data_IF_491680861821
#
_entry.id   IF_491680861821
#
_cell.length_a   1.000
_cell.length_b   1.000
_cell.length_c   1.000
_cell.angle_alpha   90.00
_cell.angle_beta   90.00
_cell.angle_gamma   90.00
#
_symmetry.space_group_name_H-M   'P 1'
#
loop_
_entity.id
_entity.type
_entity.pdbx_description
1 polymer ?
#
# COMPACT_ATOMS: atom_id res chain seq x y z
N UNK A 1 -66.25 -47.31 34.86
CA UNK A 1 -65.72 -45.80 34.49
C UNK A 1 -64.18 -45.86 34.86
N UNK A 2 -64.16 -45.58 33.38
CA UNK A 2 -62.54 -45.57 33.11
C UNK A 2 -61.68 -43.98 32.66
N UNK A 3 -60.88 -43.85 33.57
CA UNK A 3 -60.13 -42.11 33.66
C UNK A 3 -59.41 -42.36 32.72
N UNK A 4 -59.10 -41.35 31.68
CA UNK A 4 -58.48 -40.91 30.65
C UNK A 4 -57.17 -39.99 31.39
N UNK A 5 -56.15 -40.31 31.55
CA UNK A 5 -54.88 -39.43 31.81
C UNK A 5 -54.51 -38.84 30.49
N UNK A 6 -54.72 -37.27 30.41
CA UNK A 6 -54.60 -36.72 29.27
C UNK A 6 -52.70 -36.22 29.66
N UNK A 7 -51.98 -36.64 28.83
CA UNK A 7 -50.56 -36.43 29.40
C UNK A 7 -50.07 -34.52 28.48
N UNK A 8 -49.57 -34.11 29.41
CA UNK A 8 -49.32 -32.74 28.42
C UNK A 8 -47.91 -32.80 27.49
N UNK A 9 -47.69 -32.29 26.73
CA UNK A 9 -46.23 -32.30 26.03
C UNK A 9 -45.77 -31.21 26.79
N UNK A 10 -44.04 -31.94 26.81
CA UNK A 10 -43.30 -30.82 27.50
C UNK A 10 -42.47 -30.29 26.19
N UNK A 11 -42.81 -29.15 25.98
CA UNK A 11 -42.18 -28.40 25.26
C UNK A 11 -40.46 -28.14 25.44
N UNK A 12 -39.65 -28.22 24.98
CA UNK A 12 -38.42 -27.90 24.83
C UNK A 12 -37.74 -27.06 24.12
N UNK A 13 -37.61 -25.67 24.58
CA UNK A 13 -37.15 -24.51 24.28
C UNK A 13 -35.60 -24.84 24.22
N UNK A 14 -35.36 -24.69 22.86
CA UNK A 14 -34.04 -24.59 22.79
C UNK A 14 -33.61 -23.30 22.14
N UNK A 15 -32.80 -23.10 23.04
CA UNK A 15 -32.34 -21.60 22.85
C UNK A 15 -31.30 -21.40 22.39
N UNK A 16 -31.40 -21.03 21.09
CA UNK A 16 -30.10 -20.73 20.32
C UNK A 16 -29.39 -19.85 20.20
N UNK A 17 -28.39 -19.59 21.01
CA UNK A 17 -27.40 -18.61 21.58
C UNK A 17 -26.75 -18.55 20.12
N UNK A 18 -27.23 -16.87 19.32
CA UNK A 18 -26.56 -16.31 18.47
C UNK A 18 -24.60 -16.18 18.97
N UNK A 19 -24.11 -16.42 19.07
CA UNK A 19 -22.40 -15.98 19.32
C UNK A 19 -22.07 -14.63 18.06
N UNK A 20 -22.79 -13.22 18.81
CA UNK A 20 -21.97 -12.26 17.68
C UNK A 20 -20.28 -12.67 17.92
N UNK A 21 -20.02 -12.66 16.89
CA UNK A 21 -18.21 -12.65 16.34
C UNK A 21 -18.51 -10.79 16.27
N UNK A 22 -18.28 -10.63 17.49
CA UNK A 22 -17.97 -9.02 17.91
C UNK A 22 -16.71 -8.86 16.99
N UNK A 23 -16.93 -8.20 15.83
CA UNK A 23 -15.90 -7.18 14.64
C UNK A 23 -14.80 -6.86 15.98
N UNK A 24 -13.83 -6.99 15.59
CA UNK A 24 -12.58 -6.80 16.10
C UNK A 24 -12.28 -5.77 15.71
N UNK A 25 -12.20 -4.44 16.14
CA UNK A 25 -11.34 -3.40 15.91
C UNK A 25 -10.08 -3.34 15.15
N UNK A 26 -10.17 -2.40 13.99
CA UNK A 26 -9.26 -2.57 13.16
C UNK A 26 -7.87 -1.19 14.14
N UNK A 27 -6.35 -1.69 13.94
CA UNK A 27 -5.69 -0.51 14.63
C UNK A 27 -4.74 -0.08 13.99
N UNK A 28 -4.43 1.18 14.31
CA UNK A 28 -3.21 1.71 13.02
C UNK A 28 -1.95 1.60 13.80
N UNK A 29 -1.21 2.43 12.79
CA UNK A 29 1.11 2.06 13.18
C UNK A 29 0.76 3.55 13.06
N UNK A 30 1.47 4.08 13.87
CA UNK A 30 1.89 5.17 13.67
C UNK A 30 3.37 5.47 13.77
N UNK A 31 4.08 6.39 13.14
CA UNK A 31 5.48 6.39 13.48
C UNK A 31 6.50 7.62 12.45
N UNK A 32 7.27 7.25 12.86
CA UNK A 32 8.66 8.22 12.43
C UNK A 32 9.60 7.16 11.70
N UNK A 33 10.36 8.36 10.85
CA UNK A 33 11.48 7.40 9.60
C UNK A 33 12.62 8.46 10.47
N UNK A 34 13.49 8.22 11.59
CA UNK A 34 15.03 9.10 11.21
C UNK A 34 15.54 8.23 10.50
N UNK A 35 16.43 9.31 9.61
CA UNK A 35 17.81 9.04 8.61
C UNK A 35 19.07 9.41 8.56
N UNK A 36 20.00 8.46 8.65
CA UNK A 36 21.19 9.09 8.61
C UNK A 36 22.10 8.85 7.53
N UNK A 37 22.74 9.85 6.82
CA UNK A 37 23.43 10.21 5.38
C UNK A 37 22.54 10.07 4.35
N UNK A 38 20.85 10.47 4.58
CA UNK A 38 20.02 10.89 3.48
C UNK A 38 19.88 11.95 3.58
N UNK A 39 19.55 12.99 2.62
CA UNK A 39 19.33 14.14 2.65
C UNK A 39 17.61 14.16 3.34
N UNK A 40 16.76 13.63 3.04
CA UNK A 40 15.39 14.00 3.28
C UNK A 40 14.51 12.53 4.35
N UNK A 41 13.91 12.50 4.84
CA UNK A 41 12.91 11.41 5.62
C UNK A 41 11.54 11.77 4.68
N UNK A 42 11.47 12.86 4.11
CA UNK A 42 10.03 12.72 3.49
C UNK A 42 10.31 11.89 1.57
N UNK A 43 9.55 11.35 1.47
CA UNK A 43 8.98 9.84 0.27
C UNK A 43 9.78 8.71 0.93
N UNK A 44 9.56 8.16 1.89
CA UNK A 44 9.98 6.99 2.19
C UNK A 44 8.62 6.12 2.11
N UNK A 45 8.73 5.38 1.24
CA UNK A 45 7.72 3.76 1.33
C UNK A 45 7.60 3.51 3.05
N UNK A 46 6.54 3.10 3.39
CA UNK A 46 6.59 2.44 4.53
C UNK A 46 5.59 1.44 4.41
N UNK A 47 5.27 -0.06 4.40
CA UNK A 47 4.53 -0.78 4.45
C UNK A 47 4.65 -2.18 5.12
N UNK A 48 3.54 -2.92 5.30
CA UNK A 48 3.33 -4.55 5.60
C UNK A 48 3.75 -5.12 4.50
N UNK A 49 4.81 -5.86 4.76
CA UNK A 49 5.64 -7.10 3.80
C UNK A 49 5.34 -8.58 4.81
N UNK A 50 3.90 -8.61 4.34
CA UNK A 50 3.73 -9.94 5.28
C UNK A 50 2.97 -10.72 4.01
N UNK A 51 3.52 -12.30 4.26
CA UNK A 51 4.14 -13.17 2.57
C UNK A 51 2.66 -12.90 2.15
N UNK A 52 2.93 -13.60 0.92
CA UNK A 52 2.01 -13.33 0.01
C UNK A 52 0.56 -14.35 -0.22
N UNK A 53 0.66 -14.76 0.94
CA UNK A 53 -0.73 -16.10 1.02
C UNK A 53 -2.03 -15.08 1.01
N UNK A 54 -1.93 -13.78 1.73
CA UNK A 54 -3.61 -13.56 1.44
C UNK A 54 -3.74 -12.75 0.30
N UNK A 55 -4.49 -12.91 -0.48
CA UNK A 55 -5.39 -12.17 -1.47
C UNK A 55 -6.12 -10.84 -1.43
N UNK A 56 -5.76 -9.35 -1.43
CA UNK A 56 -6.53 -8.42 -1.16
C UNK A 56 -7.75 -8.02 -2.32
N UNK A 57 -9.07 -7.80 -2.36
CA UNK A 57 -9.41 -6.69 -3.14
C UNK A 57 -8.43 -5.42 -4.38
N UNK A 58 -8.25 -5.68 -5.11
CA UNK A 58 -7.58 -4.75 -5.57
C UNK A 58 -8.29 -3.61 -6.22
N UNK A 59 -8.16 -1.90 -5.67
CA UNK A 59 -8.84 -1.11 -5.93
C UNK A 59 -9.44 -0.62 -7.49
N UNK A 60 -10.87 -0.37 -7.20
CA UNK A 60 -11.66 0.05 -8.65
C UNK A 60 -11.31 1.15 -9.21
N UNK A 61 -10.96 2.30 -8.45
CA UNK A 61 -10.25 3.20 -8.39
C UNK A 61 -8.73 3.49 -9.19
N UNK A 62 -8.34 4.11 -10.13
CA UNK A 62 -7.15 4.08 -10.84
C UNK A 62 -6.06 5.29 -9.87
N UNK A 63 -5.08 4.68 -9.51
CA UNK A 63 -4.18 5.63 -9.20
C UNK A 63 -3.56 6.67 -9.59
N UNK A 64 -3.54 8.02 -9.56
CA UNK A 64 -2.58 8.81 -10.79
C UNK A 64 -0.89 9.82 -10.37
N UNK A 65 -0.60 9.27 -11.16
CA UNK A 65 0.78 9.60 -10.77
C UNK A 65 0.67 10.92 -12.30
N UNK A 66 1.11 12.65 -11.80
CA UNK A 66 0.69 12.96 -12.52
C UNK A 66 2.22 13.53 -12.81
N UNK A 67 2.73 13.95 -14.24
CA UNK A 67 3.93 14.98 -15.01
C UNK A 67 3.63 16.15 -14.53
N UNK A 68 4.32 17.07 -13.63
CA UNK A 68 3.98 18.97 -13.69
C UNK A 68 5.15 19.10 -13.43
N UNK A 69 5.63 20.13 -13.97
CA UNK A 69 6.79 21.05 -13.78
C UNK A 69 7.95 20.02 -13.67
N UNK A 70 8.15 18.85 -15.09
CA UNK A 70 9.35 18.41 -15.74
C UNK A 70 9.25 17.37 -14.10
N UNK A 71 8.65 17.27 -13.50
CA UNK A 71 8.22 16.02 -11.81
C UNK A 71 7.52 14.85 -12.04
N UNK A 72 7.77 13.90 -11.57
CA UNK A 72 6.51 12.65 -11.13
C UNK A 72 5.71 13.14 -10.06
N UNK A 73 4.44 13.51 -10.21
CA UNK A 73 3.93 13.72 -8.54
C UNK A 73 2.49 12.78 -8.29
N UNK A 74 2.72 12.22 -7.26
CA UNK A 74 3.86 12.34 -6.25
C UNK A 74 5.11 11.70 -6.92
N UNK A 75 6.16 12.07 -6.04
CA UNK A 75 7.25 11.55 -6.43
C UNK A 75 7.40 9.74 -6.11
N UNK A 76 7.42 9.54 -5.08
CA UNK A 76 6.79 8.04 -4.76
C UNK A 76 5.56 8.26 -4.59
N UNK A 77 4.96 6.83 -4.85
CA UNK A 77 3.64 6.32 -4.40
C UNK A 77 3.91 4.49 -4.74
N UNK A 78 2.79 4.57 -3.54
CA UNK A 78 2.84 3.43 -3.05
C UNK A 78 1.60 2.47 -3.86
N UNK A 79 1.43 1.79 -3.95
CA UNK A 79 0.11 0.83 -4.76
C UNK A 79 -0.01 -0.46 -4.22
N UNK A 80 -1.29 -1.72 -4.12
CA UNK A 80 -1.41 -3.01 -3.47
C UNK A 80 -1.03 -3.25 -4.82
N UNK A 81 -0.27 -4.59 -5.30
CA UNK A 81 -0.30 -5.55 -6.34
C UNK A 81 -1.83 -5.86 -7.10
N UNK A 82 -1.31 -5.22 -8.71
CA UNK A 82 -3.17 -5.38 -9.41
C UNK A 82 -3.35 -4.02 -9.28
N UNK A 83 -3.36 -3.08 -8.83
CA UNK A 83 -3.27 -1.86 -9.12
C UNK A 83 -3.47 -0.97 -10.30
N UNK A 84 -4.23 -0.73 -10.88
CA UNK A 84 -3.97 0.44 -11.76
C UNK A 84 -3.70 2.07 -11.73
N UNK A 85 -2.33 2.22 -12.56
CA UNK A 85 -1.52 3.58 -12.18
C UNK A 85 -1.88 4.34 -14.03
N UNK A 86 -3.07 5.37 -13.81
CA UNK A 86 -3.10 6.40 -14.76
C UNK A 86 -2.15 7.51 -14.38
N UNK A 87 -1.12 7.16 -16.01
CA UNK A 87 -0.06 8.39 -16.07
C UNK A 87 -0.47 9.67 -16.33
N UNK A 88 -0.86 10.53 -16.20
CA UNK A 88 -1.35 12.48 -16.24
C UNK A 88 0.00 12.98 -17.26
N UNK A 89 -0.26 13.61 -17.75
CA UNK A 89 0.78 14.58 -18.19
C UNK A 89 -0.42 16.35 -18.34
N UNK A 90 0.43 16.99 -17.11
CA UNK A 90 -0.40 18.22 -17.15
C UNK A 90 0.76 19.31 -17.75
N UNK A 91 1.82 18.91 -18.18
CA UNK A 91 2.46 20.20 -18.65
C UNK A 91 2.67 20.19 -19.91
N UNK A 92 2.69 21.39 -20.34
CA UNK A 92 2.63 22.25 -21.82
C UNK A 92 3.51 21.68 -22.84
N UNK A 93 4.31 20.43 -22.27
CA UNK A 93 5.46 20.02 -23.43
C UNK A 93 5.15 18.61 -23.39
N UNK A 94 5.50 17.56 -23.89
CA UNK A 94 5.28 16.30 -24.14
C UNK A 94 6.03 15.28 -23.49
N UNK A 95 5.36 14.64 -22.30
CA UNK A 95 6.88 13.87 -21.61
C UNK A 95 6.71 11.99 -21.88
N UNK A 96 7.47 11.34 -21.12
CA UNK A 96 7.08 9.80 -21.84
C UNK A 96 7.40 9.13 -20.44
N UNK A 97 6.71 7.92 -20.35
CA UNK A 97 6.71 7.31 -18.88
C UNK A 97 7.93 5.87 -19.12
N UNK A 98 8.65 5.57 -18.32
CA UNK A 98 9.23 4.17 -18.38
C UNK A 98 9.82 3.73 -17.49
N UNK A 99 10.32 2.86 -17.18
CA UNK A 99 10.88 1.69 -16.31
C UNK A 99 11.98 0.72 -16.69
N UNK A 100 13.15 0.91 -16.74
CA UNK A 100 14.13 0.12 -16.93
C UNK A 100 14.05 -1.59 -16.37
N UNK A 101 13.33 -1.90 -14.87
CA UNK A 101 12.63 -3.16 -14.22
C UNK A 101 12.25 -2.63 -13.19
N UNK A 102 11.54 -3.78 -12.37
CA UNK A 102 11.23 -3.69 -11.35
C UNK A 102 11.87 -4.55 -10.57
N UNK A 103 12.29 -3.96 -9.25
CA UNK A 103 13.63 -4.42 -8.29
C UNK A 103 14.31 -5.37 -9.09
N UNK A 104 14.97 -4.98 -10.03
CA UNK A 104 16.42 -5.36 -10.95
C UNK A 104 15.89 -6.06 -11.79
N UNK A 105 14.93 -6.88 -12.19
CA UNK A 105 13.81 -8.05 -12.70
C UNK A 105 13.76 -7.15 -14.59
N UNK A 106 14.67 -7.49 -15.20
CA UNK A 106 14.59 -6.57 -16.49
C UNK A 106 13.81 -7.09 -17.40
N UNK A 107 12.94 -8.16 -17.55
CA UNK A 107 11.55 -9.08 -17.94
C UNK A 107 10.44 -8.29 -17.58
N UNK A 108 10.49 -7.32 -17.15
CA UNK A 108 9.40 -6.14 -16.53
C UNK A 108 9.63 -4.49 -16.73
N UNK A 109 10.39 -4.84 -17.79
CA UNK A 109 11.05 -3.09 -18.39
C UNK A 109 9.75 -2.81 -19.37
N UNK A 110 9.39 -1.73 -19.31
CA UNK A 110 7.89 -1.01 -19.31
C UNK A 110 8.00 0.13 -20.11
N UNK A 111 8.00 0.47 -21.16
CA UNK A 111 7.92 1.83 -21.70
C UNK A 111 6.55 2.29 -22.47
N UNK A 112 5.81 3.34 -22.23
CA UNK A 112 4.68 4.00 -22.24
C UNK A 112 4.26 4.73 -23.52
N UNK A 113 5.28 5.45 -23.82
CA UNK A 113 5.35 6.10 -24.82
C UNK A 113 5.61 7.62 -24.27
N UNK A 114 5.24 8.27 -25.43
CA UNK A 114 5.57 9.82 -25.21
C UNK A 114 3.85 10.28 -25.56
N UNK A 115 3.53 11.64 -24.35
CA UNK A 115 1.84 11.73 -24.84
C UNK A 115 1.78 13.54 -24.49
N UNK A 116 1.37 13.91 -25.65
CA UNK A 116 1.19 15.69 -25.03
C UNK A 116 0.28 15.98 -23.62
N UNK A 117 0.37 16.96 -22.80
CA UNK A 117 -0.59 17.59 -22.18
C UNK A 117 -2.07 17.17 -22.41
N UNK A 118 -2.57 16.75 -20.97
CA UNK A 118 -4.18 16.62 -20.94
C UNK A 118 -4.34 14.81 -21.48
N UNK A 119 -3.46 14.09 -21.93
CA UNK A 119 -4.01 12.76 -21.69
C UNK A 119 -3.59 12.00 -20.76
N UNK A 120 -3.34 10.43 -20.59
CA UNK A 120 -3.13 9.43 -20.01
C UNK A 120 -2.78 8.34 -20.24
N UNK A 121 -2.04 7.45 -19.72
CA UNK A 121 -1.81 6.14 -20.08
C UNK A 121 -2.13 5.96 -18.84
N UNK A 122 -2.75 4.25 -18.78
CA UNK A 122 -2.51 3.41 -17.60
C UNK A 122 -2.01 2.51 -17.58
N UNK A 123 -1.47 1.76 -16.66
CA UNK A 123 -0.58 0.72 -16.82
C UNK A 123 -1.50 0.12 -15.45
N UNK A 124 -1.34 -1.48 -15.13
CA UNK A 124 -1.30 -2.03 -14.11
C UNK A 124 -0.32 -2.65 -13.65
N UNK A 125 0.04 -2.33 -12.41
CA UNK A 125 1.56 -3.22 -11.88
C UNK A 125 1.23 -4.48 -11.01
N UNK A 126 1.34 -5.51 -11.67
CA UNK A 126 1.08 -6.92 -11.63
C UNK A 126 2.13 -7.61 -10.63
N UNK A 127 3.54 -7.53 -10.49
CA UNK A 127 4.84 -7.86 -10.10
C UNK A 127 5.19 -6.70 -8.89
N UNK A 128 5.30 -7.36 -7.44
CA UNK A 128 5.52 -6.59 -6.61
C UNK A 128 7.51 -6.07 -6.85
N UNK A 129 7.52 -5.09 -6.11
CA UNK A 129 8.77 -4.68 -6.11
C UNK A 129 8.61 -2.95 -6.38
N UNK A 130 9.38 -2.71 -6.77
CA UNK A 130 9.73 -1.17 -7.32
C UNK A 130 10.31 -0.63 -8.63
N UNK A 131 9.21 -0.06 -9.59
CA UNK A 131 9.47 0.57 -10.59
C UNK A 131 9.59 1.92 -10.38
N UNK A 132 11.66 2.31 -11.12
CA UNK A 132 11.69 3.61 -10.97
C UNK A 132 11.40 3.97 -12.45
N UNK A 133 10.51 5.10 -12.35
CA UNK A 133 9.69 5.70 -13.11
C UNK A 133 10.84 7.08 -14.00
N UNK A 134 11.19 6.64 -15.29
CA UNK A 134 11.88 7.82 -15.80
C UNK A 134 11.38 8.28 -17.26
N UNK A 135 11.86 9.63 -18.01
CA UNK A 135 11.25 10.42 -18.69
C UNK A 135 12.79 10.31 -19.68
N UNK A 136 12.60 9.66 -20.83
CA UNK A 136 13.67 9.74 -22.21
C UNK A 136 14.00 11.29 -22.83
N UNK A 137 12.65 12.39 -22.60
CA UNK A 137 12.72 13.59 -22.87
C UNK A 137 13.72 14.63 -21.48
N UNK A 138 13.35 14.58 -20.93
CA UNK A 138 13.68 14.90 -19.54
C UNK A 138 14.70 14.20 -18.97
N UNK A 139 15.94 14.08 -18.42
CA UNK A 139 16.40 12.74 -18.05
C UNK A 139 16.60 13.07 -16.59
N UNK A 140 16.09 13.77 -15.88
CA UNK A 140 16.35 14.72 -14.58
C UNK A 140 14.84 14.00 -14.27
N UNK A 141 13.76 13.77 -14.52
CA UNK A 141 12.46 13.75 -14.37
C UNK A 141 12.74 12.15 -13.49
N UNK A 142 12.98 11.75 -12.35
CA UNK A 142 12.59 10.61 -11.67
C UNK A 142 11.25 10.53 -10.41
N UNK A 143 10.59 9.29 -10.79
CA UNK A 143 9.87 8.60 -9.51
C UNK A 143 9.68 7.37 -9.10
N UNK A 144 8.62 7.07 -8.44
CA UNK A 144 9.02 5.60 -8.19
C UNK A 144 7.49 4.83 -7.78
N UNK A 145 7.39 3.40 -8.20
CA UNK A 145 5.98 3.16 -7.61
C UNK A 145 6.68 2.20 -6.94
N UNK A 146 6.26 2.02 -5.47
CA UNK A 146 6.20 0.83 -5.00
C UNK A 146 5.12 -0.07 -4.90
N UNK A 147 5.14 -0.87 -5.39
CA UNK A 147 4.44 -2.11 -5.38
C UNK A 147 4.33 -3.46 -4.33
N UNK A 148 3.48 -2.97 -3.16
CA UNK A 148 2.91 -3.55 -1.85
C UNK A 148 2.18 -4.92 -1.97
N UNK A 149 2.39 -6.21 -1.37
CA UNK A 149 1.63 -7.19 -0.93
C UNK A 149 0.75 -6.76 -0.65
N UNK A 150 -0.14 -5.53 0.19
CA UNK A 150 -0.94 -5.46 1.50
C UNK A 150 -1.53 -4.07 1.20
N UNK A 151 -2.88 -3.60 1.24
CA UNK A 151 -3.23 -2.66 0.99
C UNK A 151 -2.30 -1.66 2.58
N UNK A 152 -2.26 -1.95 3.22
CA UNK A 152 -1.54 -1.39 4.66
C UNK A 152 -0.07 -0.43 4.34
N UNK A 153 0.14 0.87 3.91
CA UNK A 153 1.09 1.34 3.40
C UNK A 153 0.97 2.88 3.71
N UNK A 154 1.92 3.29 3.87
CA UNK A 154 1.87 5.02 3.90
C UNK A 154 2.78 5.52 3.34
N UNK A 155 3.46 6.94 2.99
CA UNK A 155 4.02 7.89 2.58
C UNK A 155 5.06 8.62 3.49
N UNK A 156 5.90 8.86 3.76
CA UNK A 156 6.80 9.75 5.08
C UNK A 156 6.36 11.15 4.84
N UNK A 157 5.74 12.23 5.56
CA UNK A 157 6.29 13.36 5.25
C UNK A 157 7.37 13.51 5.25
N UNK A 158 7.66 15.48 5.29
CA UNK A 158 8.71 16.23 5.67
C UNK A 158 9.16 15.91 6.70
N UNK A 159 8.82 16.02 7.66
CA UNK A 159 9.36 15.04 9.21
C UNK A 159 9.69 13.62 9.45
N UNK A 160 9.36 12.99 8.48
CA UNK A 160 9.46 11.52 8.91
C UNK A 160 8.45 11.09 9.16
N UNK A 161 6.67 11.64 8.97
CA UNK A 161 5.94 10.91 10.24
C UNK A 161 5.32 9.98 9.00
N UNK A 162 4.88 9.01 9.29
CA UNK A 162 3.88 8.05 8.84
C UNK A 162 2.21 7.49 9.81
N UNK A 163 1.51 7.31 8.72
CA UNK A 163 0.37 6.76 9.24
C UNK A 163 -0.40 5.31 8.39
N UNK A 164 -0.10 3.99 8.96
CA UNK A 164 -1.17 3.40 8.40
C UNK A 164 -2.25 3.20 9.27
N UNK A 165 -3.54 3.28 8.28
CA UNK A 165 -4.81 2.99 9.19
C UNK A 165 -5.29 1.55 8.83
N UNK A 166 -6.32 1.03 9.30
CA UNK A 166 -7.63 -0.07 9.13
C UNK A 166 -6.30 -1.25 8.97
N UNK A 167 -5.12 -0.87 10.08
CA UNK A 167 -4.52 -2.65 9.93
C UNK A 167 -5.27 -3.64 10.98
N UNK A 168 -5.70 -4.56 10.37
CA UNK A 168 -6.18 -5.71 11.62
C UNK A 168 -5.51 -6.28 13.19
N UNK A 169 -5.81 -6.41 13.39
CA UNK A 169 -4.99 -7.23 14.66
C UNK A 169 -4.12 -8.22 14.59
N UNK A 170 -2.91 -8.42 14.65
CA UNK A 170 -1.72 -9.20 14.22
C UNK A 170 -0.58 -8.87 14.23
N UNK A 171 0.59 -9.95 14.21
CA UNK A 171 1.80 -9.52 14.26
C UNK A 171 2.54 -9.73 12.67
N UNK A 172 2.76 -7.84 12.49
CA UNK A 172 3.21 -7.94 11.03
C UNK A 172 4.71 -7.32 10.96
N UNK A 173 5.07 -7.49 9.39
CA UNK A 173 6.31 -7.02 9.01
C UNK A 173 6.26 -5.95 8.38
N UNK A 174 6.94 -4.73 9.07
CA UNK A 174 7.27 -3.26 8.01
C UNK A 174 8.61 -3.62 7.52
N UNK A 175 8.05 -2.74 6.09
CA UNK A 175 9.27 -2.32 5.41
C UNK A 175 9.10 -1.37 5.53
N UNK A 176 10.81 -0.57 4.83
CA UNK A 176 10.93 0.80 4.13
C UNK A 176 11.37 0.33 2.90
N UNK A 177 10.89 1.59 1.94
CA UNK A 177 12.07 1.64 0.75
C UNK A 177 11.98 3.25 0.68
N UNK A 178 13.26 3.00 0.33
CA UNK A 178 14.01 5.08 -0.26
C UNK A 178 15.04 4.63 -1.23
N UNK A 179 14.53 5.86 -2.19
CA UNK A 179 15.66 6.08 -3.36
C UNK A 179 16.89 6.08 -2.79
N UNK A 180 17.49 6.32 -1.52
CA UNK A 180 19.17 6.75 -1.28
C UNK A 180 19.10 5.84 -0.30
N UNK A 181 17.88 5.17 0.20
CA UNK A 181 18.63 4.40 1.50
C UNK A 181 18.41 2.87 1.48
N UNK A 182 19.06 2.10 2.46
CA UNK A 182 18.69 -0.05 2.58
C UNK A 182 17.20 0.66 2.83
N UNK A 183 16.55 -0.67 2.86
CA UNK A 183 16.06 -1.13 3.54
C UNK A 183 15.68 -1.33 4.55
N UNK A 184 14.80 -1.35 5.88
CA UNK A 184 14.53 -1.53 7.15
C UNK A 184 13.45 -2.42 7.07
N UNK A 185 13.38 -3.24 8.04
CA UNK A 185 12.52 -4.42 8.48
C UNK A 185 12.24 -4.20 9.81
N UNK A 186 11.26 -4.39 10.46
CA UNK A 186 10.81 -4.29 11.68
C UNK A 186 9.29 -5.01 11.79
N UNK A 187 9.54 -5.96 13.28
CA UNK A 187 8.31 -6.87 13.77
C UNK A 187 7.41 -5.66 13.96
N UNK A 188 6.05 -5.67 14.42
CA UNK A 188 5.16 -5.11 14.87
C UNK A 188 3.85 -5.76 15.47
N UNK A 189 3.26 -5.47 16.66
CA UNK A 189 2.35 -6.16 17.23
C UNK A 189 0.97 -5.11 16.94
N UNK A 190 0.18 -4.76 16.05
CA UNK A 190 -1.18 -4.56 16.11
C UNK A 190 -2.17 -5.24 17.17
N UNK A 191 -2.87 -4.33 17.66
CA UNK A 191 -4.10 -4.37 18.52
C UNK A 191 -5.09 -3.47 17.93
N UNK A 192 -6.57 -3.57 18.84
CA UNK A 192 -7.41 -2.92 18.65
C UNK A 192 -7.43 -1.10 18.96
N UNK A 193 -5.78 -0.67 19.32
CA UNK A 193 -5.63 0.94 19.39
C UNK A 193 -4.32 0.93 18.21
N UNK A 194 -3.58 2.27 18.60
CA UNK A 194 -2.52 2.92 17.89
C UNK A 194 -1.19 2.31 18.46
N UNK A 195 -0.33 1.86 17.69
CA UNK A 195 0.75 1.15 17.89
C UNK A 195 2.03 2.69 17.40
N UNK A 196 2.83 2.57 18.38
CA UNK A 196 3.87 3.67 17.69
C UNK A 196 5.22 3.29 17.15
N UNK A 197 5.64 3.71 16.54
CA UNK A 197 7.20 2.77 15.57
C UNK A 197 8.23 3.74 15.30
N UNK A 198 9.61 3.66 15.51
CA UNK A 198 10.32 4.47 15.51
C UNK A 198 11.58 3.42 14.36
N UNK A 199 11.20 3.55 13.22
CA UNK A 199 12.39 3.57 11.84
C UNK A 199 13.84 3.91 11.87
N UNK A 200 15.02 3.24 11.15
CA UNK A 200 16.21 4.42 11.31
C UNK A 200 16.70 4.05 10.07
N UNK A 201 16.36 5.08 8.50
CA UNK A 201 17.11 4.48 7.75
C UNK A 201 18.37 4.97 7.43
N UNK A 202 19.64 4.02 7.01
CA UNK A 202 20.27 4.51 6.67
C UNK A 202 21.16 4.60 5.31
N UNK A 203 22.08 5.59 4.59
CA UNK A 203 22.48 5.30 3.51
C UNK A 203 23.40 3.74 3.00
#
# INVERSE_FOLDING_TARGET
>A
MKLLRIGAPLIIASALALATAGAVAAGEIKGKVNVQGIKSAADIAVYIDTGADKKFDVPKEHVVVDQRRMTFVPKVTVVLQGTTVDFLNSDPVGHNVYWPSISGNKKLAHNLGTWPKGEKKPFQFNDLGVAALLCNVHPEMSGYIVVAPTPYFAVTDRDGNFEIKNVPPGDYTLKTWSEDGKPVTQTVKVGAGSVSVELTVKK
#
